data_IF_315891071776
#
_entry.id   IF_315891071776
#
_cell.length_a   1.000
_cell.length_b   1.000
_cell.length_c   1.000
_cell.angle_alpha   90.00
_cell.angle_beta   90.00
_cell.angle_gamma   90.00
#
_symmetry.space_group_name_H-M   'P 1'
#
loop_
_entity.id
_entity.type
_entity.pdbx_description
1 polymer ?
#
# COMPACT_ATOMS: atom_id res chain seq x y z
N UNK A 1 -13.29 -1.98 14.33
CA UNK A 1 -12.89 -1.27 13.48
C UNK A 1 -13.39 -2.08 12.06
N UNK A 2 -13.97 -1.68 11.51
CA UNK A 2 -14.29 -2.10 10.30
C UNK A 2 -13.23 -1.88 9.21
N UNK A 3 -12.60 -2.60 8.52
CA UNK A 3 -11.74 -2.49 7.29
C UNK A 3 -12.50 -2.21 6.02
N UNK A 4 -11.89 -1.38 5.36
CA UNK A 4 -12.46 -1.37 3.41
C UNK A 4 -11.90 -2.99 3.10
N UNK A 5 -12.23 -3.60 2.07
CA UNK A 5 -11.64 -5.03 1.06
C UNK A 5 -10.21 -4.36 0.76
N UNK A 6 -10.12 -2.75 -0.13
CA UNK A 6 -9.25 -2.68 -0.48
C UNK A 6 -7.77 -2.85 1.18
N UNK A 7 -8.30 -2.11 2.07
CA UNK A 7 -6.92 -2.19 3.15
C UNK A 7 -6.27 -3.59 3.51
N UNK A 8 -7.82 -4.19 3.34
CA UNK A 8 -7.67 -6.14 3.68
C UNK A 8 -6.50 -6.44 2.40
N UNK A 9 -6.78 -6.07 1.28
CA UNK A 9 -5.96 -6.19 0.28
C UNK A 9 -4.52 -5.78 0.34
N UNK A 10 -4.49 -4.91 0.37
CA UNK A 10 -3.20 -4.25 0.57
C UNK A 10 -2.35 -4.43 1.90
N UNK A 11 -3.00 -4.88 2.76
CA UNK A 11 -2.30 -5.53 4.30
C UNK A 11 -1.76 -6.86 3.72
N UNK A 12 -2.42 -7.91 2.78
CA UNK A 12 -2.43 -9.16 2.53
C UNK A 12 -1.10 -9.24 2.15
N UNK A 13 -1.15 -7.90 0.73
CA UNK A 13 0.46 -7.52 -0.11
C UNK A 13 1.77 -6.72 0.71
N UNK A 14 1.20 -6.70 1.31
CA UNK A 14 2.48 -6.22 2.53
C UNK A 14 3.13 -7.06 3.56
N UNK A 15 2.05 -7.88 4.04
CA UNK A 15 2.38 -9.32 4.48
C UNK A 15 3.22 -10.36 3.30
N UNK A 16 2.76 -10.59 2.39
CA UNK A 16 3.16 -11.27 1.18
C UNK A 16 5.01 -11.26 1.13
N UNK A 17 5.21 -9.87 0.99
CA UNK A 17 6.38 -8.86 0.78
C UNK A 17 7.42 -9.12 2.44
N UNK A 18 6.78 -9.08 3.31
CA UNK A 18 7.16 -8.95 4.53
C UNK A 18 8.06 -10.55 5.03
N UNK A 19 6.75 -11.39 4.73
CA UNK A 19 7.51 -12.68 5.00
C UNK A 19 8.18 -13.47 4.31
N UNK A 20 8.43 -13.13 3.07
CA UNK A 20 9.27 -13.38 2.14
C UNK A 20 11.21 -13.72 2.67
N UNK A 21 11.20 -14.44 2.66
CA UNK A 21 13.06 -14.33 3.08
C UNK A 21 14.34 -13.63 2.48
N UNK A 22 13.70 -12.78 1.95
CA UNK A 22 14.54 -11.94 1.33
C UNK A 22 14.14 -10.53 1.68
N UNK A 23 13.24 -10.49 2.56
CA UNK A 23 12.75 -9.26 2.74
C UNK A 23 13.99 -7.94 3.77
N UNK A 24 14.35 -8.77 4.70
CA UNK A 24 15.51 -8.28 5.43
C UNK A 24 16.48 -8.15 4.71
N UNK A 25 16.87 -8.31 3.39
CA UNK A 25 17.96 -8.42 2.67
C UNK A 25 17.76 -6.77 1.36
N UNK A 26 16.20 -6.71 1.36
CA UNK A 26 15.70 -5.58 0.50
C UNK A 26 16.24 -3.94 0.85
N UNK A 27 16.99 -3.23 0.30
CA UNK A 27 17.19 -1.94 0.58
C UNK A 27 15.99 -1.26 0.48
N UNK A 28 16.44 0.55 0.69
CA UNK A 28 15.58 0.83 0.92
C UNK A 28 14.51 1.27 -0.45
N UNK A 29 15.63 1.89 -1.24
CA UNK A 29 15.69 1.35 -2.85
C UNK A 29 14.50 0.48 -3.70
N UNK A 30 15.00 -0.84 -3.11
CA UNK A 30 14.23 -1.81 -3.83
C UNK A 30 12.66 -1.92 -3.26
N UNK A 31 12.43 -1.51 -1.81
CA UNK A 31 10.87 -1.38 -1.97
C UNK A 31 10.24 0.11 -2.52
N UNK A 32 11.13 0.99 -2.72
CA UNK A 32 10.65 2.43 -3.35
C UNK A 32 10.70 1.84 -4.91
N UNK A 33 11.40 1.35 -5.75
CA UNK A 33 10.93 0.37 -6.71
C UNK A 33 9.76 -0.10 -7.14
N UNK A 34 9.47 -1.22 -5.34
CA UNK A 34 7.89 -1.93 -6.18
C UNK A 34 6.73 -0.97 -6.18
N UNK A 35 6.63 0.30 -5.59
CA UNK A 35 5.76 1.37 -6.57
C UNK A 35 4.85 1.24 -7.46
N UNK A 36 5.87 1.01 -8.64
CA UNK A 36 5.41 0.73 -10.20
C UNK A 36 3.97 -0.76 -10.12
N UNK A 37 4.77 -1.91 -9.57
CA UNK A 37 4.22 -3.42 -9.37
C UNK A 37 3.55 -3.17 -8.68
N UNK A 38 3.12 -2.40 -7.43
CA UNK A 38 2.08 -2.46 -6.56
C UNK A 38 0.56 -1.42 -7.28
N UNK A 39 0.95 -0.60 -7.76
CA UNK A 39 0.29 0.26 -8.16
C UNK A 39 -0.94 -0.29 -9.86
N UNK A 40 0.15 -1.18 -10.50
CA UNK A 40 -0.30 -2.39 -11.47
C UNK A 40 -1.39 -3.45 -10.46
N UNK A 41 -0.96 -4.08 -9.58
CA UNK A 41 -1.66 -4.85 -8.55
C UNK A 41 -2.86 -4.01 -8.28
N UNK A 42 -2.74 -2.95 -7.86
CA UNK A 42 -3.98 -2.11 -7.09
C UNK A 42 -5.31 -2.22 -8.25
N UNK A 43 -4.40 -1.35 -9.28
CA UNK A 43 -4.90 -0.69 -10.63
C UNK A 43 -6.26 -2.11 -10.91
N UNK A 44 -5.40 -3.53 -11.38
CA UNK A 44 -6.19 -4.37 -11.57
C UNK A 44 -7.46 -5.19 -10.76
N UNK A 45 -6.88 -4.91 -8.97
CA UNK A 45 -7.99 -5.02 -7.90
C UNK A 45 -9.31 -4.51 -8.02
N UNK A 46 -8.95 -3.21 -8.20
CA UNK A 46 -9.57 -1.92 -8.06
C UNK A 46 -10.71 -1.74 -9.41
N UNK A 47 -10.53 -2.36 -10.73
CA UNK A 47 -11.17 -2.19 -11.71
C UNK A 47 -10.70 -0.84 -12.44
N UNK A 48 -9.74 0.25 -11.79
CA UNK A 48 -9.57 1.78 -12.27
C UNK A 48 -9.35 1.66 -13.51
N UNK A 49 -9.79 3.11 -13.98
CA UNK A 49 -8.99 3.24 -15.75
C UNK A 49 -8.43 4.82 -15.42
N UNK A 50 -7.16 4.70 -14.74
CA UNK A 50 -6.70 5.93 -14.74
C UNK A 50 -5.87 6.65 -15.78
N UNK A 51 -6.52 6.40 -17.10
CA UNK A 51 -5.95 7.04 -18.17
C UNK A 51 -6.96 7.69 -18.93
N UNK A 52 -8.05 7.81 -18.09
CA UNK A 52 -9.18 8.00 -18.01
C UNK A 52 -9.87 9.15 -17.30
N UNK A 53 -9.46 8.91 -16.19
CA UNK A 53 -10.03 9.58 -14.61
C UNK A 53 -9.19 10.16 -13.86
N UNK A 54 -8.59 11.26 -14.18
CA UNK A 54 -7.16 11.82 -12.87
C UNK A 54 -7.65 11.15 -12.08
N UNK A 55 -8.36 11.60 -10.76
CA UNK A 55 -9.03 11.13 -9.56
C UNK A 55 -8.65 9.73 -9.38
N UNK A 56 -8.94 8.74 -10.23
CA UNK A 56 -8.03 7.18 -10.36
C UNK A 56 -7.07 7.34 -10.33
N UNK A 57 -6.52 7.72 -10.34
CA UNK A 57 -4.64 8.02 -11.12
C UNK A 57 -4.21 8.54 -10.21
N UNK A 58 -4.62 9.65 -9.22
CA UNK A 58 -4.42 9.97 -7.63
C UNK A 58 -4.67 9.08 -7.30
N UNK A 59 -5.75 8.36 -7.19
CA UNK A 59 -6.07 7.66 -5.97
C UNK A 59 -5.21 6.37 -5.84
N UNK A 60 -4.71 5.70 -7.22
CA UNK A 60 -4.05 4.69 -7.03
C UNK A 60 -2.48 4.83 -6.36
N UNK A 61 -1.99 6.37 -7.18
CA UNK A 61 -0.45 6.85 -6.82
C UNK A 61 -0.44 6.74 -5.33
N UNK A 62 -1.33 7.47 -4.83
CA UNK A 62 -1.61 7.68 -2.98
C UNK A 62 -1.54 6.42 -2.36
N UNK A 63 -2.28 5.46 -2.44
CA UNK A 63 -2.36 4.14 -2.14
C UNK A 63 -1.21 3.18 -2.50
N UNK A 64 -0.23 3.41 -3.47
CA UNK A 64 0.46 2.74 -3.67
C UNK A 64 2.08 3.39 -2.87
N UNK A 65 1.96 4.33 -2.68
CA UNK A 65 2.81 4.91 -1.93
C UNK A 65 2.54 4.74 -0.47
N UNK A 66 1.82 4.55 -0.24
CA UNK A 66 0.81 3.99 1.19
C UNK A 66 1.62 2.87 1.72
N UNK A 67 1.75 2.12 0.48
CA UNK A 67 2.00 0.50 0.58
C UNK A 67 3.60 0.73 0.93
N UNK A 68 4.13 1.39 0.09
CA UNK A 68 5.98 1.21 -0.01
C UNK A 68 6.28 2.24 1.45
N UNK A 69 5.24 2.77 1.77
CA UNK A 69 5.77 3.83 3.48
C UNK A 69 5.66 2.65 4.41
N UNK A 70 4.39 2.06 4.69
CA UNK A 70 4.03 0.94 5.29
C UNK A 70 5.60 -0.05 5.22
N UNK A 71 6.04 -0.56 3.96
CA UNK A 71 6.96 -1.52 3.57
C UNK A 71 8.20 -0.78 4.21
N UNK A 72 8.38 0.38 3.83
CA UNK A 72 9.53 1.04 4.25
C UNK A 72 9.72 1.13 5.99
N UNK A 73 8.56 1.43 6.80
CA UNK A 73 8.52 1.43 8.07
C UNK A 73 8.70 0.28 8.61
N UNK A 74 8.25 -0.88 8.11
CA UNK A 74 8.27 -2.60 8.38
C UNK A 74 9.75 -3.20 8.03
N UNK A 75 10.81 -2.55 7.31
CA UNK A 75 12.12 -2.69 6.97
C UNK A 75 13.39 -1.38 7.99
N UNK A 76 12.43 -1.00 8.26
CA UNK A 76 13.46 0.18 9.60
C UNK A 76 13.00 -0.39 10.63
N UNK A 77 11.65 -0.36 11.45
CA UNK A 77 11.65 -0.94 12.79
C UNK A 77 10.47 -2.29 12.51
N UNK A 78 10.95 -3.14 13.32
CA UNK A 78 10.81 -4.27 13.10
C UNK A 78 9.27 -4.47 14.02
N UNK A 79 9.20 -3.65 14.82
CA UNK A 79 7.73 -3.39 16.18
C UNK A 79 6.77 -3.12 14.58
N UNK A 80 7.08 -2.57 13.78
CA UNK A 80 5.73 -1.93 13.10
C UNK A 80 4.97 -3.32 11.94
N UNK A 81 5.66 -3.92 12.29
CA UNK A 81 5.37 -5.62 11.60
C UNK A 81 3.90 -6.04 12.14
N UNK A 82 3.00 -5.20 13.22
CA UNK A 82 1.85 -5.57 13.49
C UNK A 82 1.05 -5.22 12.24
N UNK A 83 0.31 -6.46 12.34
CA UNK A 83 -1.13 -6.57 11.65
C UNK A 83 -1.96 -5.46 11.91
N UNK A 84 -2.23 -4.79 13.14
CA UNK A 84 -3.25 -3.69 13.47
C UNK A 84 -2.47 -2.87 13.12
N UNK A 85 -1.25 -2.52 13.02
CA UNK A 85 -0.47 -0.93 12.54
C UNK A 85 -0.49 -1.02 11.40
N UNK A 86 -0.28 -1.87 10.42
CA UNK A 86 -0.22 -2.10 8.87
C UNK A 86 -1.77 -1.60 8.31
N UNK A 87 -2.56 -2.53 9.05
CA UNK A 87 -4.14 -2.11 8.45
C UNK A 87 -4.64 -0.97 8.68
N UNK A 88 -4.34 -0.19 10.01
CA UNK A 88 -5.05 0.65 10.36
C UNK A 88 -4.52 1.96 9.48
N UNK A 89 -3.17 1.62 9.63
CA UNK A 89 -2.31 2.97 8.59
C UNK A 89 -3.17 2.79 7.20
N UNK A 90 -3.17 1.68 6.44
CA UNK A 90 -3.26 1.38 5.14
C UNK A 90 -5.19 1.96 4.67
N UNK A 91 -6.16 1.73 5.85
CA UNK A 91 -7.28 2.19 6.29
C UNK A 91 -7.34 3.76 6.42
N UNK A 92 -6.56 4.33 7.19
CA UNK A 92 -6.23 5.73 7.19
C UNK A 92 -5.96 6.31 6.11
N UNK A 93 -4.78 5.87 5.38
CA UNK A 93 -4.51 6.36 4.23
C UNK A 93 -5.89 6.55 2.73
N UNK A 94 -6.08 5.71 2.94
CA UNK A 94 -7.16 5.43 2.12
C UNK A 94 -8.20 6.51 2.61
N UNK A 95 -8.90 6.35 3.51
CA UNK A 95 -10.19 7.35 4.11
C UNK A 95 -9.50 9.09 3.82
N UNK A 96 -8.27 9.17 4.07
CA UNK A 96 -7.63 10.23 3.77
C UNK A 96 -7.86 10.78 2.43
N UNK A 97 -7.50 9.59 1.65
CA UNK A 97 -6.95 9.91 -0.06
C UNK A 97 -8.87 10.46 -0.59
N UNK A 98 -9.67 9.43 -0.16
CA UNK A 98 -10.69 10.00 -0.87
C UNK A 98 -11.47 11.35 -0.18
N UNK A 99 -10.92 11.77 0.69
CA UNK A 99 -11.56 12.80 1.47
C UNK A 99 -11.11 13.96 0.49
N UNK A 100 -9.99 13.84 0.51
CA UNK A 100 -8.86 15.03 -0.50
C UNK A 100 -9.49 14.98 -2.14
N UNK A 101 -9.97 13.58 -2.53
CA UNK A 101 -10.50 13.69 -3.84
C UNK A 101 -11.91 14.28 -4.07
N UNK A 102 -12.91 14.61 -3.22
CA UNK A 102 -13.71 14.70 -3.13
C UNK A 102 -14.28 16.65 -3.50
#
# INVERSE_FOLDING_TARGET
MNYSPLAIHCTSLCFDVIQSQYFDKLTLDDIVNFKYEIYLMLKERTCMWPQFYARELEFLDSIACGVVEVLTQCRVHSAARSTHWVMSTLENRIDYTIKNLI
#
